data_IF_266797569785
#
_entry.id   IF_266797569785
#
_cell.length_a   1.000
_cell.length_b   1.000
_cell.length_c   1.000
_cell.angle_alpha   90.00
_cell.angle_beta   90.00
_cell.angle_gamma   90.00
#
_symmetry.space_group_name_H-M   'P 1'
#
loop_
_entity.id
_entity.type
_entity.pdbx_description
1 polymer ?
#
# COMPACT_ATOMS: atom_id res chain seq x y z
N UNK A 1 23.98 8.81 -2.17
CA UNK A 1 22.43 8.96 -1.82
C UNK A 1 21.93 8.77 -0.32
N UNK A 2 21.38 9.09 0.52
CA UNK A 2 20.82 9.12 1.87
C UNK A 2 19.68 8.12 1.65
N UNK A 3 19.93 7.24 2.21
CA UNK A 3 18.61 6.30 2.66
C UNK A 3 17.94 6.13 4.40
N UNK A 4 16.87 5.23 3.94
CA UNK A 4 16.27 5.02 5.09
C UNK A 4 16.97 4.34 6.07
N UNK A 5 17.63 3.44 5.92
CA UNK A 5 18.75 2.63 6.47
C UNK A 5 20.08 3.43 6.68
N UNK A 6 19.86 4.74 6.91
CA UNK A 6 21.16 5.44 7.28
C UNK A 6 20.70 5.90 8.37
N UNK A 7 19.23 6.25 8.73
CA UNK A 7 18.59 6.79 10.05
C UNK A 7 18.17 5.87 10.99
N UNK A 8 17.22 4.73 10.09
CA UNK A 8 16.23 3.77 11.37
C UNK A 8 17.10 2.40 11.24
N UNK A 9 16.84 2.01 12.85
CA UNK A 9 16.76 0.55 13.46
C UNK A 9 15.71 -0.24 12.47
N UNK A 10 16.14 -0.49 11.17
CA UNK A 10 15.43 -1.22 10.11
C UNK A 10 14.69 -2.60 10.72
N UNK A 11 15.14 -3.05 11.93
CA UNK A 11 14.82 -4.58 12.45
C UNK A 11 13.19 -4.09 13.21
N UNK A 12 13.77 -2.84 13.88
CA UNK A 12 12.08 -2.33 14.70
C UNK A 12 11.33 -1.06 14.09
N UNK A 13 11.74 -0.59 12.65
CA UNK A 13 10.68 -0.11 11.98
C UNK A 13 9.80 -1.64 10.75
N UNK A 14 10.61 -2.74 10.69
CA UNK A 14 9.78 -3.80 10.13
C UNK A 14 9.26 -4.47 11.45
N UNK A 15 9.80 -4.70 12.81
CA UNK A 15 9.03 -5.06 13.60
C UNK A 15 7.63 -4.54 13.90
N UNK A 16 7.53 -3.18 13.87
CA UNK A 16 6.10 -2.18 13.45
C UNK A 16 5.56 -2.95 12.66
N UNK A 17 5.88 -2.77 11.18
CA UNK A 17 4.92 -2.24 10.29
C UNK A 17 4.35 -4.14 10.49
N UNK A 18 5.13 -5.21 10.75
CA UNK A 18 4.46 -6.44 10.91
C UNK A 18 3.59 -6.76 12.06
N UNK A 19 3.83 -6.03 12.89
CA UNK A 19 2.83 -6.28 13.94
C UNK A 19 0.86 -5.32 13.87
N UNK A 20 1.39 -3.93 13.45
CA UNK A 20 0.55 -3.30 12.87
C UNK A 20 -0.76 -4.05 11.77
N UNK A 21 0.46 -4.28 10.73
CA UNK A 21 -0.77 -4.89 9.61
C UNK A 21 -1.11 -6.34 10.44
N UNK A 22 -0.56 -7.38 11.20
CA UNK A 22 -1.46 -8.53 11.87
C UNK A 22 -2.47 -8.08 12.98
N UNK A 23 -2.04 -6.84 13.42
CA UNK A 23 -3.26 -6.20 14.27
C UNK A 23 -4.40 -5.38 13.65
N UNK A 24 -4.20 -5.03 12.56
CA UNK A 24 -5.33 -4.30 11.68
C UNK A 24 -5.70 -4.80 10.24
N UNK A 25 -4.98 -6.17 10.47
CA UNK A 25 -5.35 -6.55 9.02
C UNK A 25 -5.40 -5.48 7.80
N UNK A 26 -4.46 -4.90 7.41
CA UNK A 26 -4.43 -3.95 6.90
C UNK A 26 -2.70 -4.08 6.02
N UNK A 27 -2.85 -4.45 4.74
CA UNK A 27 -1.28 -4.25 4.15
C UNK A 27 -0.58 -2.77 4.69
N UNK A 28 1.03 -3.40 5.04
CA UNK A 28 1.69 -2.46 4.33
C UNK A 28 3.00 -3.01 3.77
N UNK A 29 3.84 -1.62 3.36
CA UNK A 29 5.40 -2.23 3.16
C UNK A 29 5.89 -0.90 2.94
N UNK A 30 6.92 -0.63 3.00
CA UNK A 30 8.04 0.10 2.90
C UNK A 30 8.84 0.13 1.64
N UNK A 31 8.90 1.81 0.68
CA UNK A 31 9.21 2.17 -0.51
C UNK A 31 10.26 2.90 -0.30
N UNK A 32 11.43 3.28 -1.69
CA UNK A 32 12.38 4.26 -1.52
C UNK A 32 11.57 5.19 -2.03
N UNK A 33 12.14 6.54 -2.71
CA UNK A 33 11.78 7.41 -3.52
C UNK A 33 11.17 6.97 -4.75
N UNK A 34 11.95 5.84 -5.32
CA UNK A 34 11.49 6.04 -6.65
C UNK A 34 10.23 4.55 -6.75
N UNK A 35 9.87 4.81 -5.06
CA UNK A 35 8.42 3.78 -5.81
C UNK A 35 8.58 2.22 -5.38
N UNK A 36 10.42 1.77 -5.19
CA UNK A 36 10.14 0.32 -5.26
C UNK A 36 10.46 -0.33 -3.54
N UNK A 37 10.48 -1.29 -3.42
CA UNK A 37 9.96 -1.81 -2.10
C UNK A 37 11.64 -1.93 -1.79
N UNK A 38 11.63 -1.38 -0.31
CA UNK A 38 12.61 -1.54 1.03
C UNK A 38 12.49 -2.72 1.83
N UNK A 39 11.40 -2.58 2.33
CA UNK A 39 10.72 -3.90 3.13
C UNK A 39 10.38 -5.09 2.73
N UNK A 40 9.89 -6.25 3.12
CA UNK A 40 9.30 -7.23 3.01
C UNK A 40 7.31 -6.67 3.24
N UNK A 41 6.17 -7.06 1.85
CA UNK A 41 5.11 -7.02 2.23
C UNK A 41 4.39 -7.50 3.48
N UNK A 42 4.25 -6.85 4.09
CA UNK A 42 2.95 -7.75 5.29
C UNK A 42 1.52 -7.45 4.72
N UNK A 43 1.15 -8.42 5.01
CA UNK A 43 -0.82 -8.53 4.83
C UNK A 43 -1.10 -8.30 3.33
N UNK A 44 -0.35 -8.62 2.57
CA UNK A 44 -0.97 -8.22 1.30
C UNK A 44 -1.93 -8.81 0.61
N UNK A 45 -2.41 -8.50 -0.18
CA UNK A 45 -4.03 -9.00 -0.80
C UNK A 45 -3.39 -9.95 -2.16
N UNK A 46 -4.20 -11.02 -2.28
CA UNK A 46 -3.84 -11.60 -3.77
C UNK A 46 -3.77 -10.57 -4.75
N UNK A 47 -5.33 -10.19 -4.54
CA UNK A 47 -5.22 -8.84 -5.63
C UNK A 47 -4.30 -7.94 -5.89
N UNK A 48 -3.98 -7.28 -5.40
CA UNK A 48 -2.77 -6.79 -5.41
C UNK A 48 -1.02 -7.13 -5.36
N UNK A 49 -0.83 -8.07 -4.74
CA UNK A 49 0.21 -8.65 -5.04
C UNK A 49 0.88 -9.73 -6.11
N UNK A 50 -0.42 -10.45 -6.47
CA UNK A 50 -0.15 -11.74 -7.53
C UNK A 50 -1.07 -10.71 -8.65
N UNK A 51 -1.96 -10.73 -9.17
CA UNK A 51 -3.08 -10.06 -9.95
C UNK A 51 -2.33 -8.90 -10.29
N UNK A 52 -2.90 -7.69 -9.93
CA UNK A 52 -2.30 -6.35 -10.14
C UNK A 52 -0.60 -6.32 -10.74
N UNK A 53 0.03 -6.29 -9.62
CA UNK A 53 1.44 -6.07 -9.96
C UNK A 53 2.36 -7.69 -10.47
N UNK A 54 1.19 -8.30 -11.30
CA UNK A 54 1.52 -9.53 -11.72
C UNK A 54 1.51 -9.48 -13.05
N UNK A 55 0.77 -8.33 -13.83
CA UNK A 55 0.78 -7.63 -14.43
C UNK A 55 2.05 -6.29 -15.06
N UNK A 56 2.67 -6.03 -16.32
CA UNK A 56 3.62 -5.33 -16.23
C UNK A 56 2.95 -3.67 -16.00
N UNK A 57 2.06 -4.01 -17.04
CA UNK A 57 0.70 -2.16 -16.53
C UNK A 57 0.61 -1.97 -15.31
N UNK A 58 0.16 -3.11 -14.88
CA UNK A 58 -0.51 -3.21 -13.27
C UNK A 58 0.53 -2.51 -12.09
N UNK A 59 1.99 -3.51 -12.59
CA UNK A 59 2.89 -2.57 -11.69
C UNK A 59 3.70 -1.37 -11.76
N UNK A 60 3.32 -1.25 -13.20
CA UNK A 60 3.94 0.57 -13.28
C UNK A 60 2.97 1.26 -12.70
N UNK A 61 1.81 1.47 -13.15
CA UNK A 61 0.81 2.35 -12.02
C UNK A 61 0.96 1.83 -10.68
N UNK A 62 0.86 1.02 -10.08
CA UNK A 62 1.26 0.86 -8.19
C UNK A 62 2.77 1.44 -8.32
N UNK A 63 3.67 1.22 -8.78
CA UNK A 63 4.86 2.06 -8.60
C UNK A 63 4.92 3.70 -9.14
N UNK A 64 3.86 3.91 -9.70
CA UNK A 64 3.56 5.47 -9.80
C UNK A 64 2.46 5.89 -8.77
N UNK A 65 1.88 5.11 -8.25
CA UNK A 65 0.48 5.44 -6.27
C UNK A 65 1.34 5.02 -5.78
N UNK A 66 2.55 4.38 -5.45
CA UNK A 66 3.30 4.18 -3.71
C UNK A 66 4.00 5.25 -3.85
N UNK A 67 5.06 5.93 -5.22
CA UNK A 67 5.67 7.04 -5.11
C UNK A 67 5.20 8.45 -4.95
N UNK A 68 3.83 8.54 -5.61
CA UNK A 68 3.41 9.69 -5.50
C UNK A 68 2.03 9.84 -4.42
N UNK A 69 1.61 8.80 -3.83
CA UNK A 69 0.72 8.52 -2.65
C UNK A 69 0.92 9.57 -1.20
N UNK A 70 0.18 10.12 -0.78
CA UNK A 70 0.79 10.83 0.38
C UNK A 70 -1.35 10.82 1.33
N UNK A 71 -0.75 10.67 2.38
CA UNK A 71 -2.28 10.42 3.41
C UNK A 71 -3.21 9.42 2.77
N UNK A 72 -4.27 9.47 2.76
CA UNK A 72 -5.43 8.44 2.15
C UNK A 72 -6.04 8.97 0.97
N UNK A 73 -5.60 7.89 -0.01
CA UNK A 73 -5.63 7.74 -1.66
C UNK A 73 -6.94 6.76 -1.96
N UNK A 74 -7.26 7.18 -3.08
CA UNK A 74 -7.78 5.90 -4.12
C UNK A 74 -6.61 5.66 -5.04
N UNK A 75 -6.01 4.14 -4.95
CA UNK A 75 -5.16 3.97 -5.85
C UNK A 75 -5.81 3.65 -7.43
N UNK A 76 -4.86 3.54 -8.45
CA UNK A 76 -5.24 3.11 -10.08
C UNK A 76 -6.42 2.10 -10.19
N UNK A 77 -6.38 1.00 -9.37
CA UNK A 77 -7.24 -0.29 -9.09
C UNK A 77 -8.30 -0.05 -8.45
N UNK A 78 -8.34 0.88 -7.85
CA UNK A 78 -9.92 1.16 -7.04
C UNK A 78 -9.87 0.59 -5.78
N UNK A 79 -8.82 0.11 -4.57
CA UNK A 79 -8.61 0.30 -3.61
C UNK A 79 -8.41 1.26 -3.18
N UNK A 80 -8.50 1.65 -1.95
CA UNK A 80 -8.15 2.70 -0.65
C UNK A 80 -6.80 2.39 0.20
N UNK A 81 -5.76 3.19 0.12
CA UNK A 81 -4.30 3.22 -0.16
C UNK A 81 -4.12 4.22 0.96
N UNK A 82 -2.77 3.95 1.88
CA UNK A 82 -2.27 5.77 2.76
C UNK A 82 -0.83 5.56 2.08
N UNK A 83 -0.15 6.94 2.41
CA UNK A 83 0.97 7.49 1.76
C UNK A 83 1.56 8.05 3.16
N UNK A 84 2.70 7.37 4.33
CA UNK A 84 3.19 7.86 5.14
C UNK A 84 4.81 8.09 5.05
N UNK A 85 4.97 9.76 4.49
CA UNK A 85 6.35 10.13 3.87
C UNK A 85 7.37 10.24 5.06
N UNK A 86 8.29 9.65 4.47
CA UNK A 86 9.34 9.94 5.82
C UNK A 86 10.66 10.72 5.14
N UNK A 87 10.38 11.99 5.77
CA UNK A 87 11.30 12.96 5.39
C UNK A 87 12.27 13.40 6.14
N UNK A 88 12.97 14.08 6.07
CA UNK A 88 14.21 14.59 7.04
C UNK A 88 13.56 15.85 7.58
N UNK A 89 14.56 16.63 8.17
CA UNK A 89 14.44 18.07 8.91
C UNK A 89 14.46 19.21 7.60
N UNK A 90 14.98 19.06 6.83
CA UNK A 90 15.55 19.80 5.57
C UNK A 90 13.82 19.51 4.53
N UNK A 91 13.22 18.66 4.38
CA UNK A 91 12.61 18.07 3.92
C UNK A 91 12.51 17.27 2.66
N UNK A 92 13.85 17.05 2.98
CA UNK A 92 13.94 15.60 1.73
C UNK A 92 13.40 14.49 2.17
N UNK A 93 12.54 14.01 0.87
CA UNK A 93 12.02 12.79 1.41
C UNK A 93 12.54 11.63 0.80
N UNK A 94 12.96 10.36 1.76
CA UNK A 94 13.76 9.14 1.83
C UNK A 94 12.85 8.17 0.90
N UNK A 95 11.67 8.48 1.38
CA UNK A 95 10.57 6.89 1.15
C UNK A 95 9.35 7.44 1.56
N UNK A 96 8.94 5.93 1.62
CA UNK A 96 7.47 6.08 2.20
C UNK A 96 7.39 5.03 3.02
N UNK A 97 6.39 4.69 3.82
CA UNK A 97 5.15 3.73 4.25
C UNK A 97 3.87 3.82 3.36
N UNK A 98 3.54 2.57 2.33
CA UNK A 98 2.42 2.62 2.05
C UNK A 98 1.78 1.73 2.64
N UNK A 99 0.23 1.51 2.85
CA UNK A 99 -0.27 0.68 3.12
C UNK A 99 -2.04 1.00 2.66
N UNK A 100 -2.93 0.06 3.22
CA UNK A 100 -4.31 -0.50 3.16
C UNK A 100 -4.67 -1.40 2.47
N UNK A 101 -4.81 -1.33 1.17
CA UNK A 101 -5.46 -2.71 -0.16
C UNK A 101 -6.52 -2.62 0.26
N UNK A 102 -7.87 -2.06 0.91
CA UNK A 102 -8.86 -1.91 1.08
C UNK A 102 -10.02 -1.27 0.23
N UNK A 103 -11.51 -2.23 0.15
CA UNK A 103 -12.37 -1.40 -0.25
C UNK A 103 -13.41 -0.63 0.81
N UNK A 104 -13.58 0.73 0.27
CA UNK A 104 -14.49 1.61 1.57
C UNK A 104 -15.82 1.31 1.24
N UNK A 105 -16.30 0.39 0.14
CA UNK A 105 -17.42 -0.37 0.07
C UNK A 105 -17.34 -1.30 -0.67
N UNK A 106 -18.86 -1.91 -0.95
CA UNK A 106 -19.10 -3.46 -1.66
C UNK A 106 -18.61 -2.58 -2.93
N UNK A 107 -17.86 -3.49 -3.50
CA UNK A 107 -17.64 -3.25 -4.83
C UNK A 107 -18.16 -3.70 -6.24
N UNK A 108 -18.29 -2.32 -7.57
CA UNK A 108 -19.26 -2.65 -8.74
C UNK A 108 -17.77 -3.49 -8.99
N UNK A 109 -18.59 -5.09 -9.40
CA UNK A 109 -17.73 -6.13 -10.32
C UNK A 109 -17.70 -5.72 -11.74
N UNK A 110 -18.42 -4.88 -12.19
CA UNK A 110 -17.92 -4.40 -13.83
C UNK A 110 -16.82 -3.84 -13.94
N UNK A 111 -17.15 -2.79 -13.17
CA UNK A 111 -16.10 -2.12 -13.00
C UNK A 111 -14.84 -2.28 -12.97
N UNK A 112 -14.62 -3.37 -11.75
CA UNK A 112 -13.21 -4.33 -11.64
C UNK A 112 -12.87 -5.03 -13.12
N UNK A 113 -14.00 -5.81 -13.72
CA UNK A 113 -13.68 -6.75 -14.70
C UNK A 113 -12.69 -5.39 -16.08
N UNK A 114 -13.70 -4.51 -16.06
CA UNK A 114 -12.92 -3.41 -17.25
C UNK A 114 -11.39 -2.91 -16.62
N UNK A 115 -11.23 -2.93 -15.60
CA UNK A 115 -9.53 -2.31 -15.17
C UNK A 115 -9.23 -3.45 -15.48
N UNK A 116 -9.61 -5.08 -14.95
CA UNK A 116 -9.01 -6.28 -15.36
C UNK A 116 -8.39 -6.32 -17.14
N UNK A 117 -9.03 -5.83 -17.53
CA UNK A 117 -9.36 -5.69 -19.66
C UNK A 117 -7.70 -4.52 -19.43
N UNK A 118 -8.26 -3.33 -19.04
CA UNK A 118 -6.93 -2.41 -18.85
C UNK A 118 -5.79 -3.37 -19.09
N UNK A 119 -5.44 -3.49 -17.61
CA UNK A 119 -4.33 -4.90 -17.03
C UNK A 119 -3.63 -6.07 -18.05
N UNK A 120 -4.28 -6.60 -18.69
CA UNK A 120 -4.35 -7.57 -18.98
C UNK A 120 -4.66 -8.71 -18.52
N UNK A 121 -5.28 -8.88 -17.40
CA UNK A 121 -5.18 -9.50 -15.96
C UNK A 121 -6.68 -10.41 -16.55
N UNK A 122 -6.75 -11.92 -15.94
CA UNK A 122 -8.24 -12.34 -16.44
C UNK A 122 -9.16 -11.99 -15.32
N UNK A 123 -10.52 -11.48 -15.96
CA UNK A 123 -11.37 -10.33 -14.88
C UNK A 123 -11.81 -11.34 -14.38
N UNK A 124 -12.47 -12.73 -14.31
CA UNK A 124 -13.24 -13.73 -13.40
C UNK A 124 -11.92 -13.78 -12.18
N UNK A 125 -10.45 -14.01 -12.59
CA UNK A 125 -9.99 -14.12 -11.32
C UNK A 125 -9.21 -13.11 -10.66
N UNK A 126 -9.84 -12.26 -11.51
CA UNK A 126 -9.62 -10.50 -10.74
C UNK A 126 -10.67 -10.06 -9.33
N UNK A 127 -12.23 -10.67 -10.08
CA UNK A 127 -13.13 -9.97 -9.54
C UNK A 127 -12.95 -11.25 -8.00
N UNK A 128 -12.85 -12.27 -8.59
CA UNK A 128 -12.81 -13.53 -6.78
C UNK A 128 -11.55 -13.18 -6.15
N UNK A 129 -10.60 -12.51 -6.17
CA UNK A 129 -9.39 -11.73 -5.70
C UNK A 129 -10.03 -10.52 -4.86
N UNK A 130 -10.41 -9.92 -5.73
CA UNK A 130 -11.69 -8.70 -5.25
C UNK A 130 -12.50 -8.85 -3.79
N UNK A 131 -13.46 -10.08 -4.22
CA UNK A 131 -13.97 -10.51 -2.89
C UNK A 131 -13.34 -10.75 -1.57
N UNK A 132 -12.01 -11.26 -1.56
CA UNK A 132 -11.15 -11.52 -0.48
C UNK A 132 -10.78 -10.34 -0.01
N UNK A 133 -10.90 -8.89 -0.76
CA UNK A 133 -10.05 -7.57 0.06
C UNK A 133 -11.45 -7.02 0.82
N UNK A 134 -10.91 -7.02 2.21
CA UNK A 134 -11.39 -6.23 3.79
C UNK A 134 -12.23 -4.57 3.10
N UNK A 135 -13.93 -4.89 3.19
CA UNK A 135 -14.14 -3.31 3.40
C UNK A 135 -14.19 -2.63 4.56
N UNK A 136 -13.31 -1.64 4.46
CA UNK A 136 -12.92 -0.71 5.68
C UNK A 136 -13.72 0.48 5.66
N UNK A 137 -14.15 1.73 6.41
CA UNK A 137 -14.35 2.95 6.15
C UNK A 137 -12.99 3.90 6.19
N UNK A 138 -13.40 4.90 5.45
CA UNK A 138 -12.35 5.77 5.03
C UNK A 138 -11.67 5.79 6.64
N UNK A 139 -12.62 6.29 7.77
CA UNK A 139 -12.16 7.05 8.99
C UNK A 139 -11.07 5.38 9.76
N UNK A 140 -11.67 4.66 9.73
CA UNK A 140 -11.25 3.19 10.13
C UNK A 140 -10.10 3.54 9.45
N UNK A 141 -9.65 3.47 8.10
CA UNK A 141 -8.35 3.79 7.24
C UNK A 141 -7.49 5.04 7.83
N UNK A 142 -7.90 5.52 7.96
CA UNK A 142 -6.71 7.41 8.34
C UNK A 142 -6.89 6.89 9.90
N UNK A 143 -7.56 6.19 10.92
CA UNK A 143 -6.84 6.24 11.99
C UNK A 143 -6.17 4.98 12.31
N UNK A 144 -6.10 4.32 11.12
CA UNK A 144 -4.90 3.16 11.55
C UNK A 144 -3.51 4.00 10.67
N UNK A 145 -4.03 4.48 9.76
CA UNK A 145 -2.46 5.28 9.03
C UNK A 145 -2.27 6.30 9.86
N UNK A 146 -3.17 7.28 10.90
CA UNK A 146 -2.37 7.66 12.04
C UNK A 146 -1.37 7.21 13.04
N UNK A 147 -2.15 5.69 13.48
CA UNK A 147 -1.47 4.93 14.79
C UNK A 147 -0.31 4.47 14.05
N UNK A 148 -0.36 4.09 12.86
CA UNK A 148 1.43 3.70 12.17
C UNK A 148 2.82 4.81 11.86
N UNK A 149 1.78 5.84 12.00
CA UNK A 149 2.91 6.87 11.88
C UNK A 149 3.05 7.13 12.79
N UNK A 150 2.26 7.67 13.89
CA UNK A 150 2.97 7.66 15.74
C UNK A 150 3.93 6.58 16.16
N UNK A 151 3.79 4.93 15.38
CA UNK A 151 4.40 4.37 15.93
C UNK A 151 5.59 4.13 15.59
N UNK A 152 6.02 5.24 14.34
CA UNK A 152 7.36 5.43 13.56
C UNK A 152 8.02 6.31 13.62
N UNK A 153 7.42 7.58 14.40
CA UNK A 153 8.14 8.53 15.36
C UNK A 153 9.19 8.22 15.72
N UNK A 154 9.27 7.20 16.57
CA UNK A 154 10.16 6.95 17.63
C UNK A 154 11.02 5.75 17.42
N UNK A 155 11.82 5.78 15.70
CA UNK A 155 12.68 4.95 15.86
C UNK A 155 13.73 5.37 15.30
#
# INVERSE_FOLDING_TARGET
>A
MIRIEDFCDMKKFEDIMKNWAMSTGLATVAVGADGKYISECYNFTEFCIDLTRGSAEGRRRCEKCDREGKGVYSCHAGLVDFGIPITLDDGTVLGSVIGGQVLPEHPDDDAFRKTAGELGIDAEAYVRALHKVNVKTREEIEAAATLLGLSLIHI
#
